data_IF_346498349093
#
_entry.id   IF_346498349093
#
_cell.length_a   1.000
_cell.length_b   1.000
_cell.length_c   1.000
_cell.angle_alpha   90.00
_cell.angle_beta   90.00
_cell.angle_gamma   90.00
#
_symmetry.space_group_name_H-M   'P 1'
#
loop_
_entity.id
_entity.type
_entity.pdbx_description
1 polymer ?
#
# COMPACT_ATOMS: atom_id res chain seq x y z
N UNK A 1 4.16 -38.42 48.79
CA UNK A 1 5.42 -37.80 49.01
C UNK A 1 5.69 -37.45 47.71
N UNK A 2 5.19 -36.18 46.74
CA UNK A 2 5.84 -36.53 45.74
C UNK A 2 5.96 -34.64 45.51
N UNK A 3 6.83 -34.15 45.40
CA UNK A 3 7.58 -32.94 44.88
C UNK A 3 6.41 -31.57 44.39
N UNK A 4 6.89 -30.17 44.98
CA UNK A 4 6.41 -29.66 44.68
C UNK A 4 7.64 -29.07 42.86
N UNK A 5 6.83 -28.80 42.20
CA UNK A 5 7.39 -28.23 40.96
C UNK A 5 7.17 -26.74 40.85
N UNK A 6 7.56 -25.69 41.44
CA UNK A 6 7.14 -24.42 40.71
C UNK A 6 6.98 -24.10 39.51
N UNK A 7 5.52 -23.20 40.09
CA UNK A 7 4.94 -22.20 38.97
C UNK A 7 5.83 -20.93 38.73
N UNK A 8 7.33 -20.85 38.11
CA UNK A 8 7.74 -20.18 37.58
C UNK A 8 6.70 -18.87 37.01
N UNK A 9 6.59 -17.75 37.56
CA UNK A 9 6.08 -16.64 37.25
C UNK A 9 5.96 -16.60 35.61
N UNK A 10 4.78 -16.27 34.47
CA UNK A 10 5.03 -15.71 33.40
C UNK A 10 5.05 -13.81 33.60
N UNK A 11 6.25 -14.20 33.22
CA UNK A 11 6.65 -12.46 32.82
C UNK A 11 5.28 -12.45 32.28
N UNK A 12 4.35 -11.53 32.80
CA UNK A 12 3.74 -10.32 31.66
C UNK A 12 4.98 -9.92 30.32
N UNK A 13 4.91 -10.28 29.52
CA UNK A 13 6.10 -10.08 28.45
C UNK A 13 5.78 -8.76 27.95
N UNK A 14 6.10 -7.81 28.27
CA UNK A 14 5.98 -5.89 28.35
C UNK A 14 6.10 -6.12 26.57
N UNK A 15 4.99 -5.84 25.80
CA UNK A 15 4.69 -5.63 24.37
C UNK A 15 6.51 -4.47 24.08
N UNK A 16 7.15 -4.66 23.20
CA UNK A 16 8.30 -4.14 23.13
C UNK A 16 7.28 -2.67 22.73
N UNK A 17 8.37 -1.76 23.09
CA UNK A 17 8.39 -0.59 22.19
C UNK A 17 8.11 0.11 20.92
N UNK A 18 7.67 0.66 20.39
CA UNK A 18 7.09 0.66 19.34
C UNK A 18 9.08 1.44 18.18
N UNK A 19 8.75 1.02 17.32
CA UNK A 19 10.51 0.71 16.46
C UNK A 19 10.62 2.53 16.53
N UNK A 20 9.72 3.69 16.38
CA UNK A 20 10.18 4.78 16.05
C UNK A 20 10.23 5.18 17.23
N UNK A 21 9.65 4.91 18.27
CA UNK A 21 10.24 5.64 19.57
C UNK A 21 11.94 5.16 20.34
N UNK A 22 12.29 4.34 19.70
CA UNK A 22 14.00 4.19 20.18
C UNK A 22 14.80 5.05 18.48
N UNK A 23 14.04 5.76 17.74
CA UNK A 23 14.88 6.94 17.18
C UNK A 23 15.41 8.20 17.86
N UNK A 24 16.38 8.99 17.66
CA UNK A 24 16.52 10.27 18.09
C UNK A 24 14.99 10.96 18.29
N UNK A 25 15.57 12.03 18.53
CA UNK A 25 14.13 13.16 19.03
C UNK A 25 14.06 13.73 17.20
N UNK A 26 14.96 13.93 16.70
CA UNK A 26 15.33 14.48 15.44
C UNK A 26 15.12 13.45 14.29
N UNK A 27 15.18 12.41 14.10
CA UNK A 27 15.15 11.28 13.64
C UNK A 27 13.61 10.44 13.17
N UNK A 28 13.09 10.55 14.61
CA UNK A 28 11.86 10.47 14.77
C UNK A 28 10.45 11.68 13.91
N UNK A 29 10.94 12.98 14.76
CA UNK A 29 10.12 14.11 13.84
C UNK A 29 10.43 14.62 12.58
N UNK A 30 11.26 13.94 11.81
CA UNK A 30 12.04 13.73 10.42
C UNK A 30 10.98 12.85 9.62
N UNK A 31 10.90 11.90 10.56
CA UNK A 31 10.04 10.63 10.03
C UNK A 31 8.46 10.72 10.13
N UNK A 32 7.82 11.27 11.09
CA UNK A 32 6.52 12.43 11.11
C UNK A 32 6.46 13.24 10.21
N UNK A 33 7.25 14.00 9.92
CA UNK A 33 6.97 15.11 8.64
C UNK A 33 7.02 14.53 7.69
N UNK A 34 7.95 13.35 7.51
CA UNK A 34 7.87 12.97 5.54
C UNK A 34 6.18 12.33 5.55
N UNK A 35 5.61 11.28 6.71
CA UNK A 35 4.87 10.36 6.49
C UNK A 35 3.11 11.39 6.28
N UNK A 36 3.08 12.38 7.27
CA UNK A 36 2.37 13.68 7.37
C UNK A 36 2.62 14.50 5.97
N UNK A 37 3.40 14.63 5.22
CA UNK A 37 3.62 15.40 3.63
C UNK A 37 3.43 14.14 2.91
N UNK A 38 3.22 13.24 2.92
CA UNK A 38 2.64 12.45 2.17
C UNK A 38 1.07 12.12 2.12
N UNK A 39 0.75 12.09 3.71
CA UNK A 39 -1.07 12.05 3.64
C UNK A 39 -1.11 12.78 3.14
N UNK A 40 -0.53 14.50 3.36
CA UNK A 40 -1.47 15.30 3.14
C UNK A 40 -1.23 15.60 1.59
N UNK A 41 -0.44 14.86 1.12
CA UNK A 41 -0.45 15.40 -0.87
C UNK A 41 -1.49 14.44 -1.44
N UNK A 42 -1.43 13.20 -0.96
CA UNK A 42 -2.72 12.24 -1.34
C UNK A 42 -3.69 12.46 -0.95
N UNK A 43 -4.20 13.72 -0.06
CA UNK A 43 -5.19 13.80 0.29
C UNK A 43 -5.27 15.39 0.40
N UNK A 44 -4.96 16.15 -0.56
CA UNK A 44 -4.86 17.48 -0.53
C UNK A 44 -6.44 18.01 0.06
N UNK A 45 -6.51 19.11 1.11
CA UNK A 45 -7.66 19.91 1.63
C UNK A 45 -9.08 18.59 2.24
N UNK A 46 -8.12 17.65 2.11
CA UNK A 46 -9.80 16.72 2.88
C UNK A 46 -9.48 16.54 4.23
N UNK A 47 -8.18 16.63 5.15
CA UNK A 47 -7.84 16.19 6.41
C UNK A 47 -7.08 17.16 6.83
N UNK A 48 -7.55 17.89 8.21
CA UNK A 48 -6.50 18.88 8.17
C UNK A 48 -5.03 18.51 9.19
N UNK A 49 -4.09 19.70 8.72
CA UNK A 49 -2.97 19.09 9.51
C UNK A 49 -2.93 18.70 11.05
N UNK A 50 -3.50 18.96 11.85
CA UNK A 50 -3.52 18.13 12.91
C UNK A 50 -4.35 17.06 13.43
N UNK A 51 -5.41 16.75 12.39
CA UNK A 51 -6.07 15.04 11.95
C UNK A 51 -4.81 14.15 11.47
N UNK A 52 -4.24 15.02 10.44
CA UNK A 52 -3.15 14.06 9.52
C UNK A 52 -1.69 14.26 10.55
N UNK A 53 -1.22 14.61 11.35
CA UNK A 53 -0.51 14.10 12.57
C UNK A 53 -0.69 13.38 13.74
N UNK A 54 -2.31 13.51 14.04
CA UNK A 54 -2.89 12.18 14.61
C UNK A 54 -3.04 10.85 14.19
N UNK A 55 -2.77 10.84 13.37
CA UNK A 55 -3.70 9.41 12.62
C UNK A 55 -2.06 9.53 12.25
N UNK A 56 -1.44 9.85 11.83
CA UNK A 56 0.30 9.41 11.23
C UNK A 56 1.05 9.07 12.80
N UNK A 57 0.85 9.90 13.78
CA UNK A 57 1.34 9.52 15.08
C UNK A 57 0.82 8.28 15.66
N UNK A 58 -0.50 7.88 15.36
CA UNK A 58 -1.50 6.45 15.82
C UNK A 58 -0.54 4.99 15.14
N UNK A 59 -0.23 5.63 13.38
CA UNK A 59 0.11 4.75 12.80
C UNK A 59 1.56 4.40 13.14
N UNK A 60 2.19 4.98 13.75
CA UNK A 60 3.67 5.26 14.24
C UNK A 60 3.64 4.34 15.53
N UNK A 61 3.15 4.67 16.65
CA UNK A 61 2.53 4.38 17.54
C UNK A 61 2.22 2.18 17.70
N UNK A 62 1.47 2.23 16.58
CA UNK A 62 1.22 0.30 16.38
C UNK A 62 2.11 0.14 16.01
N UNK A 63 3.50 0.59 15.39
CA UNK A 63 3.96 -0.19 14.56
C UNK A 63 5.63 -0.84 15.48
N UNK A 64 5.40 -2.35 16.00
CA UNK A 64 6.03 -2.64 16.94
C UNK A 64 7.13 -3.64 16.60
N UNK A 65 7.47 -3.81 15.39
CA UNK A 65 8.48 -4.70 15.17
C UNK A 65 9.24 -4.53 13.48
N UNK A 66 10.17 -4.57 13.28
CA UNK A 66 11.05 -4.42 12.31
C UNK A 66 11.17 -3.04 11.70
N UNK A 67 12.32 -2.88 10.49
CA UNK A 67 13.20 -1.54 9.93
C UNK A 67 12.14 -0.27 9.87
N UNK A 68 12.05 0.48 10.33
CA UNK A 68 11.75 2.30 9.91
C UNK A 68 12.75 2.66 9.32
N UNK A 69 13.34 3.27 7.88
CA UNK A 69 13.90 3.99 7.48
C UNK A 69 13.44 4.51 6.35
N UNK A 70 13.75 5.71 6.33
CA UNK A 70 14.99 6.79 5.61
C UNK A 70 15.35 8.09 6.54
N UNK A 71 16.69 8.47 6.55
CA UNK A 71 17.00 9.68 5.41
C UNK A 71 18.58 8.95 4.96
N UNK A 72 18.41 8.04 4.15
CA UNK A 72 19.36 7.22 3.33
C UNK A 72 18.70 6.69 2.26
N UNK A 73 17.48 6.44 2.25
CA UNK A 73 16.98 5.25 1.49
C UNK A 73 17.10 4.00 1.77
N UNK A 74 15.80 2.81 1.77
CA UNK A 74 14.31 3.06 2.00
C UNK A 74 14.29 1.91 2.73
N UNK A 75 13.37 1.44 2.58
CA UNK A 75 11.37 2.25 2.50
C UNK A 75 10.81 2.20 3.87
N UNK A 76 10.25 3.47 3.83
CA UNK A 76 9.14 3.95 4.64
C UNK A 76 7.67 2.96 4.28
N UNK A 77 7.96 2.09 3.14
CA UNK A 77 6.56 1.88 1.56
C UNK A 77 5.20 1.12 3.08
N UNK A 78 5.39 0.42 3.71
CA UNK A 78 4.71 -0.26 4.58
C UNK A 78 4.01 0.90 5.76
N UNK A 79 4.64 1.98 6.14
CA UNK A 79 4.20 2.77 7.10
C UNK A 79 3.31 3.64 6.30
N UNK A 80 4.17 4.40 4.83
CA UNK A 80 3.38 5.05 4.06
C UNK A 80 1.82 4.32 3.59
N UNK A 81 1.41 3.30 3.38
CA UNK A 81 0.41 2.68 3.34
C UNK A 81 -0.76 2.53 4.69
N UNK A 82 -0.08 2.10 5.66
CA UNK A 82 -0.61 2.28 7.05
C UNK A 82 -1.42 3.61 6.96
N UNK A 83 -0.50 4.73 7.16
CA UNK A 83 -0.45 5.92 7.16
C UNK A 83 -1.87 6.68 5.99
N UNK A 84 -1.94 6.16 5.21
CA UNK A 84 -3.11 5.92 3.79
C UNK A 84 -4.48 5.41 4.46
N UNK A 85 -3.87 4.23 4.83
CA UNK A 85 -5.36 3.50 5.21
C UNK A 85 -6.18 4.59 6.69
N UNK A 86 -5.29 4.64 7.69
CA UNK A 86 -5.76 5.30 8.61
C UNK A 86 -6.57 6.59 8.47
N UNK A 87 -5.80 7.40 7.00
CA UNK A 87 -6.55 8.81 6.73
C UNK A 87 -7.67 8.42 6.13
N UNK A 88 -7.74 7.30 5.16
CA UNK A 88 -9.15 6.84 4.88
C UNK A 88 -10.25 6.28 5.31
N UNK A 89 -10.02 5.54 6.45
CA UNK A 89 -10.84 5.19 7.86
C UNK A 89 -11.21 6.42 8.34
N UNK A 90 -10.57 7.39 8.95
CA UNK A 90 -11.11 9.03 9.00
C UNK A 90 -11.68 9.69 8.23
N UNK A 91 -11.65 9.36 7.12
CA UNK A 91 -12.42 10.27 6.33
C UNK A 91 -13.82 9.62 5.94
N UNK A 92 -13.99 8.17 5.99
CA UNK A 92 -15.08 7.44 5.91
C UNK A 92 -16.18 7.95 7.16
N UNK A 93 -15.47 7.75 8.66
CA UNK A 93 -16.08 7.90 10.14
C UNK A 93 -16.20 9.48 9.70
N UNK A 94 -15.86 10.62 9.50
CA UNK A 94 -16.39 11.92 9.28
C UNK A 94 -17.51 11.56 8.26
N UNK A 95 -17.63 11.15 7.71
CA UNK A 95 -18.95 11.04 6.60
C UNK A 95 -18.47 12.33 5.25
N UNK A 96 -16.87 12.21 4.83
CA UNK A 96 -16.70 13.01 4.15
C UNK A 96 -16.28 11.87 2.72
N UNK A 97 -16.54 10.62 3.35
CA UNK A 97 -16.63 9.58 2.02
C UNK A 97 -18.26 8.68 2.35
N UNK A 98 -19.23 8.82 1.60
CA UNK A 98 -20.09 8.33 1.57
C UNK A 98 -20.72 6.92 2.13
N UNK A 99 -20.85 5.96 3.21
CA UNK A 99 -20.91 5.15 3.35
C UNK A 99 -21.47 4.12 2.76
N UNK A 100 -20.57 3.31 1.94
CA UNK A 100 -20.68 2.36 0.56
C UNK A 100 -20.23 2.60 -0.53
N UNK A 101 -19.33 4.13 -0.92
CA UNK A 101 -18.85 4.40 -2.01
C UNK A 101 -17.22 3.39 -2.06
N UNK A 102 -17.04 2.83 -3.09
CA UNK A 102 -16.06 2.25 -3.41
C UNK A 102 -14.87 3.72 -3.53
N UNK A 103 -14.41 4.84 -2.93
CA UNK A 103 -13.96 5.88 -2.79
C UNK A 103 -12.76 5.59 -2.54
N UNK A 104 -12.04 4.31 -1.78
CA UNK A 104 -10.63 3.79 -1.92
C UNK A 104 -10.52 3.37 -3.08
N UNK A 105 -10.95 2.37 -3.39
CA UNK A 105 -11.14 1.43 -4.86
C UNK A 105 -10.74 2.55 -6.01
N UNK A 106 -11.70 4.00 -6.12
CA UNK A 106 -11.70 4.83 -7.04
C UNK A 106 -10.47 6.03 -6.74
N UNK A 107 -9.84 6.18 -5.45
CA UNK A 107 -8.73 6.99 -5.51
C UNK A 107 -7.72 5.92 -5.60
N UNK A 108 -7.75 5.07 -5.53
CA UNK A 108 -6.62 3.84 -5.73
C UNK A 108 -6.15 4.51 -7.63
N UNK A 109 -7.59 3.41 -8.26
CA UNK A 109 -7.77 3.31 -9.37
C UNK A 109 -7.39 5.23 -10.36
N UNK A 110 -7.43 6.40 -9.33
CA UNK A 110 -7.21 7.39 -9.95
C UNK A 110 -6.12 7.66 -9.71
N UNK A 111 -5.42 7.18 -8.77
CA UNK A 111 -3.81 7.29 -8.27
C UNK A 111 -2.90 6.43 -9.99
N UNK A 112 -3.28 5.58 -9.90
CA UNK A 112 -2.64 4.28 -11.10
C UNK A 112 -3.29 4.41 -12.68
N UNK A 113 -4.12 4.97 -13.31
CA UNK A 113 -4.95 4.63 -14.25
C UNK A 113 -5.72 6.50 -14.30
N UNK A 114 -5.27 7.33 -13.60
CA UNK A 114 -5.68 8.64 -14.00
C UNK A 114 -7.35 8.50 -13.61
N UNK A 115 -8.02 7.69 -13.23
CA UNK A 115 -9.69 8.00 -12.84
C UNK A 115 -10.09 7.21 -13.75
N UNK A 116 -9.27 6.42 -14.93
CA UNK A 116 -9.65 5.71 -16.37
C UNK A 116 -10.63 4.60 -16.20
N UNK A 117 -10.57 3.68 -15.13
CA UNK A 117 -11.33 2.66 -14.83
C UNK A 117 -11.35 2.79 -13.25
N UNK A 118 -12.64 1.72 -12.43
CA UNK A 118 -12.62 1.84 -11.56
C UNK A 118 -12.19 0.63 -10.68
N UNK A 119 -12.24 0.00 -9.85
CA UNK A 119 -11.46 -0.79 -9.22
C UNK A 119 -12.38 -2.65 -9.13
N UNK A 120 -13.78 -2.40 -9.64
CA UNK A 120 -14.65 -3.21 -10.13
C UNK A 120 -13.74 -4.19 -11.66
N UNK A 121 -13.42 -2.39 -12.51
CA UNK A 121 -12.82 -3.12 -13.88
C UNK A 121 -11.49 -3.64 -13.40
N UNK A 122 -10.20 -3.16 -12.40
CA UNK A 122 -8.96 -3.45 -12.46
C UNK A 122 -9.35 -5.14 -11.91
N UNK A 123 -9.91 -5.10 -11.03
CA UNK A 123 -10.58 -6.65 -9.91
C UNK A 123 -10.67 -7.38 -11.56
N UNK A 124 -11.55 -7.05 -12.43
CA UNK A 124 -11.99 -7.93 -13.51
C UNK A 124 -10.73 -8.14 -14.48
N UNK A 125 -9.67 -7.10 -14.92
CA UNK A 125 -9.07 -7.42 -15.65
C UNK A 125 -7.48 -8.35 -15.00
N UNK A 126 -7.40 -8.07 -13.76
CA UNK A 126 -6.39 -9.60 -13.23
C UNK A 126 -7.10 -10.50 -12.95
N UNK A 127 -8.52 -11.29 -12.72
CA UNK A 127 -9.35 -12.34 -13.39
C UNK A 127 -8.58 -12.99 -14.35
N UNK A 128 -9.02 -11.64 -15.40
CA UNK A 128 -9.09 -12.95 -16.81
C UNK A 128 -7.65 -12.83 -17.00
N UNK A 129 -6.21 -12.25 -16.29
CA UNK A 129 -5.06 -12.70 -16.23
C UNK A 129 -4.45 -14.26 -15.87
N UNK A 130 -5.16 -14.15 -14.70
CA UNK A 130 -5.57 -15.55 -14.17
C UNK A 130 -6.13 -16.45 -14.97
N UNK A 131 -6.92 -16.27 -15.21
CA UNK A 131 -7.93 -17.66 -16.32
C UNK A 131 -7.17 -17.61 -17.70
N UNK A 132 -6.29 -17.06 -18.01
CA UNK A 132 -5.84 -16.97 -19.17
C UNK A 132 -4.28 -17.55 -19.02
N UNK A 133 -3.69 -18.48 -17.91
CA UNK A 133 -2.41 -18.43 -17.59
C UNK A 133 -1.53 -17.18 -18.11
N UNK A 134 -1.47 -15.85 -17.46
CA UNK A 134 -0.58 -15.06 -18.01
C UNK A 134 0.43 -14.79 -16.84
N UNK A 135 0.53 -15.71 -16.02
CA UNK A 135 1.02 -15.34 -14.71
C UNK A 135 2.29 -14.39 -14.36
N UNK A 136 2.77 -13.95 -15.11
CA UNK A 136 4.53 -12.90 -15.22
C UNK A 136 3.58 -12.12 -15.12
N UNK A 137 2.34 -11.42 -16.09
CA UNK A 137 1.91 -10.60 -16.14
C UNK A 137 0.97 -10.24 -15.24
N UNK A 138 0.06 -10.94 -14.90
CA UNK A 138 -0.71 -11.04 -13.54
C UNK A 138 0.53 -10.41 -11.96
N UNK A 139 1.47 -11.04 -12.34
CA UNK A 139 2.68 -10.37 -11.32
C UNK A 139 3.35 -9.51 -10.97
N UNK A 140 3.38 -9.17 -12.31
CA UNK A 140 3.73 -7.64 -12.63
C UNK A 140 2.94 -7.04 -12.08
N UNK A 141 1.56 -6.46 -12.88
CA UNK A 141 0.42 -5.46 -12.33
C UNK A 141 0.12 -6.01 -11.02
N UNK A 142 -0.05 -6.73 -10.47
CA UNK A 142 0.10 -6.95 -8.71
C UNK A 142 0.71 -6.24 -7.77
N UNK A 143 2.23 -6.41 -8.30
CA UNK A 143 3.42 -5.92 -7.71
C UNK A 143 3.36 -4.26 -8.15
N UNK A 144 3.09 -3.85 -9.00
CA UNK A 144 2.72 -2.43 -10.05
C UNK A 144 1.48 -2.11 -8.96
N UNK A 145 0.63 -2.53 -9.02
CA UNK A 145 -0.86 -2.13 -8.03
C UNK A 145 -0.60 -1.92 -6.48
N UNK A 146 0.44 -3.17 -5.77
CA UNK A 146 0.71 -2.79 -4.37
C UNK A 146 1.77 -1.78 -3.97
N UNK A 147 2.64 -1.42 -5.30
CA UNK A 147 3.39 -0.19 -4.86
C UNK A 147 2.68 1.12 -4.83
N UNK A 148 1.77 0.74 -6.03
CA UNK A 148 1.48 2.27 -5.85
C UNK A 148 0.26 2.84 -5.66
N UNK A 149 -0.34 1.51 -4.45
CA UNK A 149 -0.85 1.44 -3.51
C UNK A 149 -0.51 2.07 -2.10
N UNK A 150 1.11 1.87 -1.67
CA UNK A 150 2.15 2.14 -0.61
C UNK A 150 2.22 3.07 -0.86
N UNK A 151 3.16 3.37 -1.52
CA UNK A 151 3.52 4.97 -2.64
C UNK A 151 3.00 6.05 -2.83
N UNK A 152 1.36 5.59 -3.16
CA UNK A 152 0.38 6.87 -3.86
C UNK A 152 1.04 7.13 -4.88
N UNK A 153 1.99 6.38 -5.43
CA UNK A 153 2.22 6.39 -6.90
C UNK A 153 2.93 5.56 -7.48
N UNK A 154 2.41 5.59 -9.22
CA UNK A 154 2.99 4.43 -9.97
C UNK A 154 4.97 3.99 -9.68
N UNK A 155 5.06 3.23 -9.63
CA UNK A 155 6.51 2.46 -9.87
C UNK A 155 6.87 2.69 -11.19
N UNK A 156 8.58 3.26 -11.29
CA UNK A 156 9.06 3.08 -12.71
C UNK A 156 8.61 1.49 -13.04
N UNK A 157 9.10 1.08 -13.92
CA UNK A 157 8.35 -0.32 -14.98
C UNK A 157 10.22 -0.88 -14.73
N UNK A 158 11.40 0.18 -14.81
CA UNK A 158 12.64 -0.53 -14.64
C UNK A 158 12.89 -0.88 -12.90
N UNK A 159 11.95 -0.61 -11.83
CA UNK A 159 12.10 -0.90 -11.11
C UNK A 159 11.50 -1.89 -10.31
N UNK A 160 10.29 -2.33 -11.09
CA UNK A 160 9.59 -3.62 -10.76
C UNK A 160 10.75 -4.64 -11.72
N UNK A 161 11.16 -4.46 -12.83
CA UNK A 161 11.70 -5.22 -13.46
C UNK A 161 13.10 -5.89 -12.28
N UNK A 162 13.90 -5.00 -12.19
CA UNK A 162 14.54 -5.30 -10.77
C UNK A 162 14.23 -5.71 -9.57
N UNK A 163 13.32 -5.80 -9.30
CA UNK A 163 12.54 -5.93 -7.81
C UNK A 163 11.94 -7.79 -8.64
N UNK A 164 11.53 -7.69 -9.77
CA UNK A 164 10.62 -8.86 -9.72
C UNK A 164 11.70 -10.28 -10.64
N UNK A 165 12.95 -9.39 -11.00
CA UNK A 165 13.91 -10.44 -11.79
C UNK A 165 14.61 -11.49 -10.68
N UNK A 166 14.64 -12.69 -11.25
CA UNK A 166 15.40 -13.98 -10.78
C UNK A 166 16.44 -14.57 -11.39
N UNK A 167 17.20 -15.21 -10.86
CA UNK A 167 18.29 -15.11 -11.98
C UNK A 167 17.66 -16.55 -12.89
N UNK A 168 16.87 -17.09 -12.63
CA UNK A 168 16.14 -18.17 -13.42
C UNK A 168 14.85 -17.54 -13.88
N UNK A 169 14.76 -16.49 -14.51
CA UNK A 169 13.58 -15.60 -15.10
C UNK A 169 13.81 -14.06 -15.15
N UNK A 170 14.95 -14.18 -15.69
CA UNK A 170 15.51 -12.24 -15.80
C UNK A 170 14.22 -11.69 -16.81
N UNK A 171 14.42 -10.36 -16.39
CA UNK A 171 12.70 -9.48 -16.60
C UNK A 171 13.37 -7.67 -16.86
N UNK A 172 13.12 -7.82 -18.22
CA UNK A 172 13.58 -6.32 -18.45
C UNK A 172 12.57 -5.30 -18.63
N UNK A 173 12.73 -3.90 -18.44
CA UNK A 173 12.11 -2.78 -18.10
C UNK A 173 10.94 -3.22 -19.45
N UNK A 174 11.03 -3.27 -20.85
CA UNK A 174 10.31 -3.63 -21.31
C UNK A 174 9.26 -4.67 -21.70
N UNK A 175 9.75 -5.47 -21.01
CA UNK A 175 8.69 -6.65 -20.25
C UNK A 175 7.53 -6.33 -19.57
N UNK A 176 8.16 -5.80 -18.67
CA UNK A 176 7.10 -4.69 -17.66
C UNK A 176 6.34 -3.71 -18.63
N UNK A 177 7.33 -2.80 -19.05
CA UNK A 177 5.88 -1.70 -20.36
C UNK A 177 4.76 -2.43 -21.19
N UNK A 178 5.48 -3.26 -21.77
CA UNK A 178 4.45 -4.08 -22.83
C UNK A 178 3.79 -5.25 -21.90
N UNK A 179 3.55 -5.89 -20.54
CA UNK A 179 2.70 -6.18 -19.44
C UNK A 179 1.51 -5.28 -19.07
N UNK A 180 2.15 -4.15 -18.92
CA UNK A 180 1.28 -2.75 -18.39
C UNK A 180 0.65 -2.46 -19.59
N UNK A 181 1.03 -2.23 -20.32
CA UNK A 181 0.70 -1.45 -21.96
C UNK A 181 -0.72 -2.93 -22.06
N UNK A 182 -0.24 -3.96 -22.34
CA UNK A 182 -1.48 -5.20 -22.99
C UNK A 182 -2.59 -5.26 -21.84
N UNK A 183 -2.48 -4.73 -20.55
CA UNK A 183 -3.15 -4.92 -19.09
C UNK A 183 -4.21 -3.57 -19.57
N UNK A 184 -3.70 -2.31 -19.49
CA UNK A 184 -4.75 -1.01 -19.77
C UNK A 184 -5.05 -1.60 -21.22
N UNK A 185 -5.07 -1.97 -21.99
CA UNK A 185 -5.44 -2.54 -23.30
C UNK A 185 -6.60 -3.69 -23.55
N UNK A 186 -6.17 -4.58 -22.08
CA UNK A 186 -7.25 -5.38 -21.62
C UNK A 186 -8.16 -4.80 -21.03
N UNK A 187 -8.32 -4.02 -20.27
CA UNK A 187 -9.47 -2.92 -19.81
C UNK A 187 -10.27 -2.32 -20.25
N UNK A 188 -9.28 -1.77 -21.44
CA UNK A 188 -10.19 -0.96 -22.31
C UNK A 188 -10.65 -1.53 -22.94
N UNK A 189 -10.43 -2.91 -23.67
CA UNK A 189 -11.18 -3.73 -25.03
C UNK A 189 -12.30 -4.73 -24.14
N UNK A 190 -12.14 -4.66 -22.47
CA UNK A 190 -13.58 -5.21 -21.64
C UNK A 190 -14.99 -4.09 -21.84
N UNK A 191 -14.53 -2.38 -21.44
CA UNK A 191 -14.88 -1.69 -21.28
C UNK A 191 -16.00 -1.37 -22.48
N UNK A 192 -15.30 -1.70 -23.93
CA UNK A 192 -15.54 -1.51 -25.06
C UNK A 192 -16.86 -2.42 -24.91
N UNK A 193 -16.75 -3.70 -24.84
CA UNK A 193 -17.48 -4.70 -24.42
C UNK A 193 -18.89 -4.90 -24.27
N UNK A 194 -18.60 -3.75 -22.87
CA UNK A 194 -19.92 -3.70 -21.77
C UNK A 194 -19.96 -5.03 -20.93
N UNK A 195 -21.22 -4.30 -19.96
CA UNK A 195 -21.37 -5.64 -18.46
C UNK A 195 -21.71 -7.09 -19.05
N UNK A 196 -21.05 -8.01 -18.79
CA UNK A 196 -21.10 -9.28 -19.23
C UNK A 196 -22.20 -9.53 -18.46
N UNK A 197 -23.40 -10.02 -19.57
CA UNK A 197 -24.80 -10.51 -18.86
C UNK A 197 -24.59 -11.73 -17.84
N UNK A 198 -24.43 -11.54 -16.36
CA UNK A 198 -24.33 -12.89 -15.49
C UNK A 198 -25.78 -12.38 -14.67
#
# INVERSE_FOLDING_TARGET
>A
MVDQRHVSGRHAGQSPAPAWKSLSSEAAERLLREICAHVRDRFPDRIDDASIEALVTDVLDRWQSGPLRDAAGEPVRGLRADANRAALAWLKEAGSIPAGSHEYDNLFAETVFHGQFDAAEIRAGMRDLVTSGRELEFRIVTYYLDVAELDGKPPLPAAIALSLRTPARPLSKESVEDALTDFYSLLESRRSRGPDPR
#
